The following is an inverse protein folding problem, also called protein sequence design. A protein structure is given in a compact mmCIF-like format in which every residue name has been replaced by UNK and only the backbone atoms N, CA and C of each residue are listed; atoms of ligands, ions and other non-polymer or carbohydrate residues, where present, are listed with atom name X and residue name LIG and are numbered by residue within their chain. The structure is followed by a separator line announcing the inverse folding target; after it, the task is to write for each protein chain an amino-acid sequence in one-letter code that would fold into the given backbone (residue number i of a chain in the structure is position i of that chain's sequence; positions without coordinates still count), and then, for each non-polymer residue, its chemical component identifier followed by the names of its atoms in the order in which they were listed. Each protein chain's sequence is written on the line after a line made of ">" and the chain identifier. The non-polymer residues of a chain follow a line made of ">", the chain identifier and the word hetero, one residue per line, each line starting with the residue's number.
data_IF_115100393023
#
_entry.id   IF_115100393023
#
_cell.length_a   1.000
_cell.length_b   1.000
_cell.length_c   1.000
_cell.angle_alpha   90.00
_cell.angle_beta   90.00
_cell.angle_gamma   90.00
#
_symmetry.space_group_name_H-M   'P 1'
#
loop_
_entity.id
_entity.type
_entity.pdbx_description
1 polymer ?
#
# COMPACT_ATOMS: atom_id res chain seq x y z
N UNK A 1 28.60 6.22 -16.14
CA UNK A 1 27.69 5.50 -15.99
C UNK A 1 27.97 5.36 -14.40
N UNK A 2 26.92 6.01 -13.67
CA UNK A 2 27.16 5.47 -12.05
C UNK A 2 26.68 3.89 -11.90
N UNK A 3 27.28 2.90 -11.35
CA UNK A 3 27.04 1.84 -11.30
C UNK A 3 25.91 1.83 -9.92
N UNK A 4 24.36 1.90 -10.24
CA UNK A 4 23.59 1.79 -9.25
C UNK A 4 24.12 0.39 -7.69
N UNK A 5 24.43 0.78 -6.85
CA UNK A 5 24.51 0.15 -6.01
C UNK A 5 24.26 -0.89 -5.29
N UNK A 6 24.01 -2.48 -5.73
CA UNK A 6 22.96 -3.33 -5.33
C UNK A 6 23.00 -3.44 -3.90
N UNK A 7 21.58 -3.23 -3.94
CA UNK A 7 20.77 -3.26 -2.54
C UNK A 7 20.44 -4.99 -2.26
N UNK A 8 20.92 -5.10 -0.91
CA UNK A 8 20.67 -6.62 -0.97
C UNK A 8 19.70 -6.99 -0.77
N UNK A 9 19.93 -8.43 -1.36
CA UNK A 9 18.75 -9.40 -1.37
C UNK A 9 17.94 -9.18 -0.37
N UNK A 10 16.45 -9.82 -0.24
CA UNK A 10 15.64 -10.39 1.04
C UNK A 10 16.08 -11.08 2.17
N UNK A 11 17.55 -11.58 1.83
CA UNK A 11 18.18 -12.91 2.39
C UNK A 11 19.39 -12.65 3.51
N UNK A 12 19.95 -11.55 3.39
CA UNK A 12 21.09 -11.47 4.59
C UNK A 12 21.13 -10.30 5.22
N UNK A 13 20.84 -10.41 6.71
CA UNK A 13 20.98 -9.57 7.38
C UNK A 13 19.33 -8.95 8.15
N UNK A 14 18.74 -9.36 9.55
CA UNK A 14 17.81 -9.22 9.88
C UNK A 14 17.48 -7.60 10.47
N UNK A 15 17.44 -6.76 8.95
CA UNK A 15 16.81 -5.76 8.73
C UNK A 15 15.20 -5.50 8.23
N UNK A 16 15.43 -4.43 8.35
CA UNK A 16 13.90 -4.01 8.23
C UNK A 16 13.58 -3.40 6.21
N UNK A 17 12.81 -3.91 5.79
CA UNK A 17 12.22 -3.78 4.43
C UNK A 17 11.81 -1.93 4.37
N UNK A 18 11.35 -1.58 4.86
CA UNK A 18 10.88 -0.20 5.15
C UNK A 18 11.23 0.58 6.79
N UNK A 19 11.72 1.05 7.22
CA UNK A 19 11.26 1.70 8.48
C UNK A 19 11.33 3.73 8.53
N UNK A 20 10.48 3.75 9.23
CA UNK A 20 10.50 5.27 9.08
C UNK A 20 10.05 5.65 11.25
N UNK A 21 11.03 6.81 11.54
CA UNK A 21 11.55 7.58 12.83
C UNK A 21 11.08 8.74 12.68
N UNK A 22 10.37 8.54 13.96
CA UNK A 22 9.74 9.86 14.35
C UNK A 22 9.56 10.89 13.19
N UNK A 23 8.56 10.41 12.18
CA UNK A 23 8.14 11.25 11.56
C UNK A 23 7.23 12.69 11.55
N UNK A 24 7.48 13.41 11.26
CA UNK A 24 6.78 14.68 11.35
C UNK A 24 6.14 15.81 9.97
N UNK A 25 4.82 15.84 9.99
CA UNK A 25 5.03 17.05 8.01
C UNK A 25 3.83 17.82 8.73
N UNK A 26 3.65 18.74 7.87
CA UNK A 26 3.04 19.94 8.27
C UNK A 26 2.40 20.66 6.92
N UNK A 27 1.37 20.63 6.51
CA UNK A 27 0.89 21.59 5.53
C UNK A 27 1.37 23.54 6.05
N UNK A 28 1.61 23.89 5.06
CA UNK A 28 1.79 25.18 5.17
C UNK A 28 0.70 25.99 4.92
N UNK A 29 0.35 27.48 5.67
CA UNK A 29 -0.71 27.67 5.18
C UNK A 29 -0.50 28.20 3.51
N UNK A 30 -1.37 28.04 3.16
CA UNK A 30 -1.52 28.72 1.45
C UNK A 30 -1.49 30.59 1.91
N UNK A 31 -0.86 31.11 0.58
CA UNK A 31 -1.23 32.64 0.55
C UNK A 31 -2.28 33.01 0.90
N UNK A 32 -2.33 34.14 1.95
CA UNK A 32 -3.79 34.78 2.82
C UNK A 32 -3.26 36.41 2.73
N UNK A 33 -4.05 36.90 1.81
CA UNK A 33 -4.09 38.58 2.16
C UNK A 33 -4.66 39.14 3.29
N UNK A 34 -5.27 38.56 3.97
CA UNK A 34 -6.50 38.88 4.86
C UNK A 34 -5.27 38.28 6.51
N UNK A 35 -5.30 39.45 7.18
CA UNK A 35 -4.51 39.57 8.52
C UNK A 35 -4.93 38.37 9.58
N UNK A 36 -4.39 37.33 9.92
CA UNK A 36 -4.75 36.47 11.01
C UNK A 36 -5.47 35.34 10.17
N UNK A 37 -5.53 34.60 9.39
CA UNK A 37 -6.26 33.28 8.58
C UNK A 37 -5.36 32.49 7.82
N UNK A 38 -3.40 32.03 8.13
CA UNK A 38 -2.65 31.14 8.17
C UNK A 38 -2.75 30.35 9.05
N UNK A 39 -3.31 29.17 9.94
CA UNK A 39 -3.16 27.98 10.96
C UNK A 39 -2.64 26.92 9.88
N UNK A 40 -1.70 26.62 9.90
CA UNK A 40 -0.87 25.62 8.81
C UNK A 40 -1.62 24.04 10.03
N UNK A 41 -1.71 22.59 9.30
CA UNK A 41 -2.32 21.81 9.73
C UNK A 41 -1.36 20.71 9.61
N UNK A 42 -1.09 20.47 11.56
CA UNK A 42 0.15 19.12 11.40
C UNK A 42 -1.22 17.56 10.85
N UNK A 43 -0.78 17.15 10.11
CA UNK A 43 -0.88 16.07 9.39
C UNK A 43 -0.12 14.81 9.70
N UNK A 44 0.88 15.04 10.17
CA UNK A 44 1.66 13.59 10.54
C UNK A 44 2.69 14.21 11.93
N UNK A 45 2.11 13.46 12.61
CA UNK A 45 2.83 13.77 14.52
C UNK A 45 3.82 12.47 15.07
N UNK A 46 5.08 12.84 14.90
CA UNK A 46 5.72 11.55 15.81
C UNK A 46 5.83 10.58 14.88
N UNK A 47 5.33 9.65 14.14
CA UNK A 47 5.12 8.60 13.61
C UNK A 47 6.43 7.57 13.12
N UNK A 48 6.51 6.63 14.17
CA UNK A 48 7.41 5.60 13.87
C UNK A 48 6.64 4.67 13.21
N UNK A 49 6.95 4.10 12.33
CA UNK A 49 6.58 2.65 11.31
C UNK A 49 7.98 1.49 11.11
N UNK A 50 7.99 0.52 11.27
CA UNK A 50 8.53 -0.72 10.82
C UNK A 50 7.36 -1.61 10.23
N UNK A 51 8.30 -2.40 8.61
CA UNK A 51 7.62 -3.38 7.80
C UNK A 51 8.73 -3.70 7.41
N UNK A 52 8.65 -5.45 7.98
CA UNK A 52 9.65 -6.11 8.00
C UNK A 52 9.49 -7.30 6.46
N UNK A 53 10.84 -7.54 6.07
CA UNK A 53 10.80 -8.54 4.44
C UNK A 53 9.78 -9.48 4.65
N UNK A 54 8.76 -9.62 3.66
CA UNK A 54 7.92 -10.74 3.28
C UNK A 54 6.63 -10.51 4.60
N UNK A 55 6.52 -9.37 5.10
CA UNK A 55 5.08 -9.08 6.24
C UNK A 55 4.58 -7.98 5.23
N UNK A 56 3.15 -8.04 5.64
CA UNK A 56 1.87 -7.13 5.52
C UNK A 56 1.80 -6.50 6.59
N UNK A 57 1.51 -5.25 6.69
CA UNK A 57 1.66 -4.62 7.98
C UNK A 57 0.18 -3.85 7.38
N UNK A 58 -0.58 -3.89 8.14
CA UNK A 58 -1.58 -2.69 7.56
C UNK A 58 -1.80 -1.73 8.62
N UNK A 59 -2.12 -0.87 7.92
CA UNK A 59 -3.02 0.64 8.51
C UNK A 59 -3.89 1.24 8.45
N UNK A 60 -4.64 1.13 9.61
CA UNK A 60 -6.08 1.50 10.07
C UNK A 60 -6.35 2.49 10.89
N UNK A 61 -7.08 3.19 10.49
CA UNK A 61 -7.60 4.91 10.79
C UNK A 61 -9.00 5.19 10.24
N UNK A 62 -9.32 6.07 11.35
CA UNK A 62 -10.76 6.97 10.11
C UNK A 62 -10.46 7.72 8.99
N UNK A 63 -11.28 8.35 7.95
CA UNK A 63 -10.88 8.86 7.32
C UNK A 63 -10.48 10.46 7.84
N UNK A 64 -9.52 10.95 6.90
CA UNK A 64 -8.87 12.44 7.01
C UNK A 64 -7.53 12.22 8.83
N UNK A 65 -7.13 10.48 9.13
CA UNK A 65 -6.26 10.63 10.41
C UNK A 65 -4.83 10.99 9.93
N UNK A 66 -4.99 11.09 8.64
CA UNK A 66 -3.28 11.15 8.33
C UNK A 66 -2.43 9.97 7.23
N UNK A 67 -3.41 8.90 6.48
CA UNK A 67 -3.43 7.90 5.99
C UNK A 67 -2.72 7.81 4.69
N UNK A 68 -3.42 8.63 3.91
CA UNK A 68 -2.86 8.90 2.37
C UNK A 68 -1.65 10.09 2.88
N UNK A 69 -1.26 10.92 3.85
CA UNK A 69 -0.31 11.81 4.25
C UNK A 69 1.24 10.98 4.34
N UNK A 70 0.94 10.16 5.34
CA UNK A 70 2.19 8.93 5.46
C UNK A 70 2.20 8.48 4.39
N UNK A 71 0.98 7.66 3.57
CA UNK A 71 1.28 7.13 2.20
C UNK A 71 2.40 8.05 1.51
N UNK A 72 2.04 9.31 1.32
CA UNK A 72 2.94 10.35 0.14
C UNK A 72 4.13 10.13 0.65
N UNK A 73 4.89 10.57 2.02
CA UNK A 73 5.76 11.14 2.25
C UNK A 73 6.48 9.24 2.12
N UNK A 74 5.70 8.01 2.68
CA UNK A 74 6.66 6.50 2.53
C UNK A 74 6.76 6.83 1.03
N UNK A 75 6.36 7.39 -0.01
CA UNK A 75 6.43 6.93 -1.40
C UNK A 75 7.62 7.93 -2.19
N UNK A 76 7.72 9.19 -1.23
CA UNK A 76 8.47 10.25 -1.54
C UNK A 76 7.82 11.38 -2.18
N UNK A 77 6.86 11.08 -2.90
CA UNK A 77 6.07 12.06 -3.22
C UNK A 77 5.92 13.31 -2.31
N UNK A 78 5.92 13.56 -1.01
CA UNK A 78 6.06 14.50 -0.19
C UNK A 78 7.42 14.67 0.97
N UNK A 79 8.31 15.04 1.20
CA UNK A 79 9.54 14.92 2.30
C UNK A 79 8.75 15.52 3.76
N UNK A 80 9.11 14.49 4.20
CA UNK A 80 9.15 15.24 5.77
C UNK A 80 9.32 15.90 6.53
N UNK A 81 8.89 17.32 7.32
CA UNK A 81 9.28 17.96 8.07
C UNK A 81 10.39 17.92 8.75
N UNK A 82 10.70 16.58 9.30
CA UNK A 82 11.71 16.26 9.92
C UNK A 82 11.04 14.47 10.73
N UNK A 83 12.43 13.67 10.52
CA UNK A 83 12.34 12.51 11.23
C UNK A 83 13.11 11.72 9.64
N UNK A 84 13.31 10.63 9.89
CA UNK A 84 13.87 9.66 8.30
C UNK A 84 13.25 8.82 8.29
N UNK A 85 13.57 8.30 6.82
CA UNK A 85 12.59 7.40 6.01
C UNK A 85 13.81 6.22 5.28
N UNK A 86 14.18 4.97 5.65
CA UNK A 86 14.91 4.14 5.47
C UNK A 86 14.28 2.93 4.81
N UNK A 87 14.76 2.31 3.60
CA UNK A 87 14.69 1.16 2.87
C UNK A 87 15.71 0.12 2.65
N UNK A 88 15.81 -0.87 3.69
CA UNK A 88 16.66 -2.00 3.28
C UNK A 88 17.80 -1.74 4.18
N UNK A 89 17.73 -0.56 5.00
CA UNK A 89 19.07 0.05 5.69
C UNK A 89 19.65 1.50 4.57
N UNK A 90 18.80 1.55 4.00
CA UNK A 90 19.48 3.00 3.01
C UNK A 90 18.42 4.12 3.32
N UNK A 91 19.23 5.51 3.51
CA UNK A 91 18.77 6.67 3.55
C UNK A 91 17.37 6.91 2.40
N UNK A 92 16.26 7.18 2.49
CA UNK A 92 15.71 7.42 1.34
C UNK A 92 16.24 9.02 0.57
N UNK A 93 16.95 9.78 1.67
CA UNK A 93 17.49 10.77 0.44
C UNK A 93 18.70 10.29 -0.29
N UNK A 94 19.78 9.25 -0.28
CA UNK A 94 20.39 9.08 -0.87
C UNK A 94 19.89 7.78 -2.34
N UNK A 95 18.39 7.05 -1.94
CA UNK A 95 17.76 6.56 -2.78
C UNK A 95 16.97 7.41 -3.71
N UNK A 96 16.42 8.87 -3.46
CA UNK A 96 16.06 9.86 -4.36
C UNK A 96 17.47 10.48 -5.03
N UNK A 97 18.52 10.87 -4.63
CA UNK A 97 19.37 11.41 -5.66
C UNK A 97 20.38 10.52 -6.12
N UNK A 98 20.39 10.43 -7.71
CA UNK A 98 20.40 11.80 -8.56
C UNK A 98 18.67 11.68 -9.08
N UNK A 99 18.19 10.91 -9.09
CA UNK A 99 16.65 10.12 -9.29
C UNK A 99 16.01 9.39 -8.64
N UNK A 100 14.98 9.53 -8.84
CA UNK A 100 13.64 8.98 -8.11
C UNK A 100 13.09 7.24 -8.49
N UNK A 101 14.07 6.77 -9.61
CA UNK A 101 14.29 5.40 -10.22
C UNK A 101 14.60 4.33 -9.66
N UNK A 102 15.64 4.92 -8.26
CA UNK A 102 16.04 3.62 -7.49
C UNK A 102 15.39 3.39 -6.66
N UNK A 103 14.32 4.47 -5.75
CA UNK A 103 13.46 4.15 -4.88
C UNK A 103 12.12 3.50 -5.62
N UNK A 104 11.82 3.97 -7.02
CA UNK A 104 10.70 3.92 -7.97
C UNK A 104 10.82 2.25 -8.02
N UNK A 105 12.21 1.94 -8.04
CA UNK A 105 12.00 0.48 -8.84
C UNK A 105 11.88 -0.80 -7.24
N UNK A 106 12.12 -0.38 -6.07
CA UNK A 106 12.09 -1.14 -5.28
C UNK A 106 10.79 -1.12 -4.23
N UNK A 107 10.05 0.16 -3.64
CA UNK A 107 8.91 0.73 -3.77
C UNK A 107 8.01 1.42 -4.57
N UNK A 108 6.76 0.51 -4.95
CA UNK A 108 5.93 0.61 -5.66
C UNK A 108 4.40 0.81 -4.96
N UNK A 109 3.37 1.76 -5.40
CA UNK A 109 2.37 2.02 -5.01
C UNK A 109 1.20 1.89 -6.21
N UNK A 110 -0.03 1.35 -5.41
CA UNK A 110 -1.50 0.76 -5.92
C UNK A 110 -2.28 1.96 -5.18
N UNK A 111 -2.39 3.09 -6.09
CA UNK A 111 -3.18 4.15 -5.30
C UNK A 111 -5.01 3.80 -5.78
N UNK A 112 -5.82 4.33 -4.46
CA UNK A 112 -7.32 4.50 -4.98
C UNK A 112 -7.88 5.01 -6.03
N UNK A 113 -7.41 5.50 -6.94
CA UNK A 113 -7.76 6.27 -7.73
C UNK A 113 -7.10 5.52 -9.23
N UNK A 114 -7.26 3.87 -9.49
CA UNK A 114 -7.13 3.73 -10.79
C UNK A 114 -7.05 3.92 -11.80
N UNK A 115 -8.43 4.17 -12.32
CA UNK A 115 -8.42 5.03 -13.41
C UNK A 115 -7.66 6.15 -14.01
N UNK A 116 -7.17 7.29 -12.94
CA UNK A 116 -6.47 8.36 -12.52
C UNK A 116 -5.09 8.03 -12.96
N UNK A 117 -4.72 6.60 -12.55
CA UNK A 117 -3.37 6.15 -12.52
C UNK A 117 -3.22 5.72 -14.15
N UNK A 118 -3.99 5.96 -14.84
CA UNK A 118 -4.22 5.12 -16.22
C UNK A 118 -4.20 5.88 -17.21
N UNK A 119 -3.40 6.23 -17.94
CA UNK A 119 -3.38 7.21 -19.40
C UNK A 119 -4.63 6.45 -20.42
N UNK A 120 -5.62 7.49 -20.60
CA UNK A 120 -7.38 6.70 -21.21
C UNK A 120 -6.95 6.40 -22.73
N UNK A 121 -5.96 7.20 -23.16
CA UNK A 121 -5.29 7.31 -24.78
C UNK A 121 -3.94 6.53 -25.07
N UNK A 122 -3.80 5.54 -24.17
CA UNK A 122 -2.73 4.32 -24.68
C UNK A 122 -3.67 2.97 -24.05
N UNK A 123 -3.21 2.07 -24.90
CA UNK A 123 -3.98 0.96 -23.82
C UNK A 123 -2.50 0.17 -23.30
N UNK A 124 -3.66 -0.45 -22.24
CA UNK A 124 -2.48 -0.79 -20.70
C UNK A 124 -1.40 -1.69 -21.50
N UNK A 125 -1.15 -2.12 -22.22
CA UNK A 125 0.06 -3.08 -22.33
C UNK A 125 1.12 -2.37 -23.26
N UNK A 126 0.56 -0.97 -24.12
CA UNK A 126 1.37 0.61 -24.35
C UNK A 126 1.95 0.86 -22.63
N UNK A 127 1.03 1.31 -21.63
CA UNK A 127 1.52 1.73 -20.62
C UNK A 127 2.18 0.84 -19.80
N UNK A 128 2.18 -0.67 -19.89
CA UNK A 128 3.40 -1.69 -19.17
C UNK A 128 4.34 -1.51 -19.47
N UNK A 129 5.12 -1.29 -21.15
CA UNK A 129 5.87 -1.28 -21.98
C UNK A 129 6.56 0.08 -21.71
N UNK A 130 6.07 0.96 -21.49
CA UNK A 130 6.32 2.44 -21.18
C UNK A 130 6.82 2.34 -19.87
N UNK A 131 6.55 1.72 -18.67
CA UNK A 131 7.09 1.71 -17.11
C UNK A 131 8.22 1.02 -17.37
N UNK A 132 8.41 -0.37 -18.15
CA UNK A 132 9.41 -0.83 -17.96
C UNK A 132 10.64 0.13 -19.21
N UNK A 133 10.71 0.75 -19.85
CA UNK A 133 11.41 1.62 -20.34
C UNK A 133 12.07 2.92 -19.55
N UNK A 134 11.03 3.60 -18.91
CA UNK A 134 11.73 4.47 -17.88
C UNK A 134 12.41 3.56 -16.67
N UNK A 135 12.52 2.75 -16.72
CA UNK A 135 13.13 1.97 -15.32
C UNK A 135 14.33 0.88 -16.22
N UNK A 136 14.27 1.40 -17.92
CA UNK A 136 15.24 0.62 -17.91
C UNK A 136 15.53 -0.90 -18.32
N UNK A 137 14.19 -1.73 -17.94
CA UNK A 137 14.20 -3.24 -17.69
C UNK A 137 14.12 -3.62 -19.10
N UNK A 138 14.71 -4.30 -19.49
CA UNK A 138 14.49 -5.39 -20.72
C UNK A 138 15.06 -4.49 -21.92
N UNK A 139 15.39 -5.64 -22.85
CA UNK A 139 15.42 -5.00 -24.48
C UNK A 139 13.94 -4.27 -24.87
N UNK A 140 14.00 -3.58 -25.66
CA UNK A 140 12.41 -3.47 -26.30
C UNK A 140 11.56 -4.00 -26.92
N UNK A 141 12.65 -5.63 -27.50
CA UNK A 141 12.02 -6.67 -27.99
C UNK A 141 11.59 -7.45 -26.93
N UNK A 142 11.75 -7.76 -25.45
CA UNK A 142 11.28 -8.39 -24.49
C UNK A 142 10.13 -7.31 -24.13
N UNK A 143 9.89 -6.93 -24.11
CA UNK A 143 9.39 -6.33 -23.19
C UNK A 143 7.56 -6.47 -23.21
N UNK A 144 7.32 -6.97 -24.54
CA UNK A 144 5.52 -7.80 -24.86
C UNK A 144 5.59 -8.51 -24.39
N UNK A 145 6.83 -9.70 -23.90
CA UNK A 145 6.68 -11.08 -23.24
C UNK A 145 7.00 -10.33 -21.95
N UNK A 146 7.38 -10.09 -20.92
CA UNK A 146 7.14 -9.61 -19.83
C UNK A 146 6.07 -8.79 -19.56
N UNK A 147 5.22 -7.98 -20.03
CA UNK A 147 4.02 -7.92 -20.12
C UNK A 147 2.84 -8.43 -19.93
N UNK A 148 2.53 -9.58 -21.10
CA UNK A 148 2.07 -10.54 -21.17
C UNK A 148 1.83 -11.83 -19.96
N UNK A 149 3.31 -12.09 -19.24
CA UNK A 149 3.95 -12.85 -18.41
C UNK A 149 3.34 -12.42 -16.86
N UNK A 150 3.45 -11.11 -17.06
CA UNK A 150 2.75 -10.16 -15.95
C UNK A 150 1.17 -10.19 -15.39
N UNK A 151 0.57 -10.26 -17.09
CA UNK A 151 -0.96 -9.89 -17.28
C UNK A 151 -1.29 -11.16 -16.22
N UNK A 152 -0.50 -12.89 -16.74
CA UNK A 152 -1.06 -14.24 -16.50
C UNK A 152 -0.86 -14.29 -14.98
N UNK A 153 0.34 -13.45 -14.36
CA UNK A 153 0.90 -13.63 -13.36
C UNK A 153 -1.35 -12.97 -12.19
N UNK A 154 -1.66 -11.53 -12.53
CA UNK A 154 -2.83 -10.74 -11.88
C UNK A 154 -3.73 -11.39 -12.64
N UNK A 155 -4.04 -13.21 -13.18
CA UNK A 155 -5.40 -13.67 -13.68
C UNK A 155 -6.27 -12.62 -14.82
N UNK A 156 -5.39 -11.80 -15.66
CA UNK A 156 -5.81 -11.14 -16.82
C UNK A 156 -5.43 -12.11 -18.36
N UNK A 157 -6.16 -11.66 -18.98
CA UNK A 157 -5.75 -12.27 -20.31
C UNK A 157 -4.70 -11.67 -20.72
N UNK A 158 -3.78 -12.36 -21.88
CA UNK A 158 -3.16 -11.70 -22.62
C UNK A 158 -4.04 -10.65 -23.59
N UNK A 159 -4.84 -10.83 -24.15
CA UNK A 159 -5.55 -10.18 -24.92
C UNK A 159 -5.97 -8.50 -24.26
N UNK A 160 -6.23 -8.95 -23.03
CA UNK A 160 -6.25 -7.21 -22.64
C UNK A 160 -5.10 -6.27 -22.95
N UNK A 161 -4.00 -6.41 -22.89
CA UNK A 161 -3.13 -5.81 -23.21
C UNK A 161 -3.39 -4.85 -24.25
N UNK A 162 -4.39 -4.95 -25.13
CA UNK A 162 -4.69 -4.08 -27.02
C UNK A 162 -5.73 -3.47 -26.08
N UNK A 163 -6.47 -3.67 -24.96
CA UNK A 163 -7.64 -2.93 -24.38
C UNK A 163 -7.22 -1.15 -23.90
N UNK A 164 -8.04 -0.72 -23.91
CA UNK A 164 -7.95 0.64 -23.32
C UNK A 164 -8.15 0.77 -21.77
N UNK A 165 -8.08 1.59 -20.98
CA UNK A 165 -8.64 1.60 -19.71
C UNK A 165 -10.42 1.71 -19.57
N UNK A 166 -10.93 2.11 -20.37
CA UNK A 166 -12.44 2.59 -20.85
C UNK A 166 -12.96 1.31 -20.81
N UNK A 167 -12.50 0.32 -21.83
CA UNK A 167 -12.60 -1.15 -21.92
C UNK A 167 -12.65 -2.59 -20.99
N UNK A 168 -12.13 -1.79 -20.07
CA UNK A 168 -11.42 -2.66 -18.57
C UNK A 168 -12.98 -2.92 -17.85
N UNK A 169 -12.93 -3.95 -16.75
CA UNK A 169 -14.01 -3.68 -15.59
C UNK A 169 -13.36 -3.08 -14.19
N UNK A 170 -14.04 -2.28 -13.65
CA UNK A 170 -13.19 -1.75 -12.24
C UNK A 170 -12.67 -2.95 -11.79
N UNK A 171 -12.53 -4.55 -11.56
CA UNK A 171 -11.68 -5.19 -11.22
C UNK A 171 -10.56 -5.96 -12.22
N UNK A 172 -10.89 -5.27 -13.43
CA UNK A 172 -9.89 -5.30 -14.56
C UNK A 172 -8.89 -4.06 -14.66
N UNK A 173 -9.75 -3.15 -14.30
CA UNK A 173 -8.84 -1.95 -13.74
C UNK A 173 -7.74 -2.09 -12.87
N UNK A 174 -8.35 -2.72 -11.91
CA UNK A 174 -7.36 -3.00 -10.73
C UNK A 174 -6.13 -4.16 -10.77
N UNK A 175 -6.26 -5.14 -11.42
CA UNK A 175 -5.42 -5.95 -11.37
C UNK A 175 -4.31 -5.34 -12.82
N UNK A 176 -4.83 -4.48 -13.72
CA UNK A 176 -3.87 -3.66 -14.62
C UNK A 176 -2.95 -3.21 -13.84
N UNK A 177 -3.37 -2.01 -12.79
CA UNK A 177 -3.52 -0.94 -11.45
C UNK A 177 -1.73 -2.35 -11.09
N UNK A 178 -2.10 -2.94 -10.56
CA UNK A 178 -1.79 -4.10 -9.74
C UNK A 178 -0.26 -4.47 -10.81
N UNK A 179 -0.59 -4.99 -12.13
CA UNK A 179 0.29 -5.29 -12.94
C UNK A 179 1.52 -4.51 -13.50
N UNK A 180 1.32 -3.01 -13.39
CA UNK A 180 2.05 -2.15 -13.65
C UNK A 180 2.80 -1.55 -12.87
N UNK A 181 2.79 -1.95 -11.62
CA UNK A 181 3.29 -2.20 -9.83
C UNK A 181 4.31 -3.27 -10.25
N UNK A 182 3.87 -4.11 -10.46
CA UNK A 182 4.69 -5.50 -10.10
C UNK A 182 5.63 -5.49 -11.62
N UNK A 183 5.26 -4.72 -12.50
CA UNK A 183 6.77 -4.99 -13.71
C UNK A 183 7.85 -4.77 -13.61
N UNK A 184 8.02 -4.06 -12.75
CA UNK A 184 9.23 -3.47 -11.91
C UNK A 184 9.88 -4.30 -11.12
N UNK A 185 9.23 -5.65 -10.70
CA UNK A 185 9.94 -6.28 -9.70
C UNK A 185 10.16 -5.76 -8.47
N UNK A 186 8.92 -4.67 -7.98
CA UNK A 186 9.44 -4.23 -6.90
C UNK A 186 9.61 -5.34 -5.51
N UNK A 187 10.31 -4.82 -4.29
CA UNK A 187 10.25 -5.41 -3.42
C UNK A 187 9.21 -5.18 -2.26
N UNK A 188 8.78 -4.09 -2.18
CA UNK A 188 7.58 -3.35 -1.29
C UNK A 188 6.42 -2.97 -2.16
N UNK A 189 5.27 -3.07 -2.24
CA UNK A 189 3.79 -2.78 -2.26
C UNK A 189 3.03 -1.76 -1.55
N UNK A 190 3.41 -0.06 -1.76
CA UNK A 190 2.27 0.01 -0.71
C UNK A 190 0.55 0.55 -1.22
N UNK A 191 -0.26 -0.20 -0.83
CA UNK A 191 -1.63 0.07 -1.57
C UNK A 191 -2.61 0.58 -0.72
N UNK A 192 -2.69 1.43 -0.89
CA UNK A 192 -3.60 2.79 -0.29
C UNK A 192 -4.96 2.70 -0.90
N UNK A 193 -5.89 2.08 -0.06
CA UNK A 193 -7.14 1.32 -0.54
C UNK A 193 -7.74 0.79 -2.19
N UNK A 194 -6.71 -0.58 -1.97
CA UNK A 194 -6.88 -1.02 -3.47
C UNK A 194 -8.08 -1.69 -3.62
N UNK A 195 -9.37 -1.78 -2.97
CA UNK A 195 -10.00 -2.06 -3.28
C UNK A 195 -11.34 -1.77 -2.82
N UNK A 196 -11.29 -0.32 -2.38
CA UNK A 196 -12.71 0.86 -1.84
C UNK A 196 -13.71 0.67 -3.04
N UNK A 197 -13.19 1.19 -3.93
CA UNK A 197 -14.01 1.09 -5.13
C UNK A 197 -14.65 0.30 -5.42
N UNK A 198 -14.66 -1.61 -5.31
CA UNK A 198 -14.74 -2.68 -5.58
C UNK A 198 -15.83 -3.19 -4.99
N UNK A 199 -16.88 -4.38 -5.73
CA UNK A 199 -18.05 -4.83 -5.06
C UNK A 199 -17.62 -5.84 -4.31
N UNK A 200 -17.86 -6.58 -3.64
CA UNK A 200 -17.42 -7.25 -2.58
C UNK A 200 -16.47 -8.72 -3.29
N UNK A 201 -17.44 -8.57 -3.66
CA UNK A 201 -16.75 -10.22 -4.44
C UNK A 201 -15.45 -10.12 -5.36
N UNK A 202 -15.19 -8.62 -6.42
CA UNK A 202 -14.41 -8.89 -6.72
C UNK A 202 -13.29 -7.76 -5.90
N UNK A 203 -13.59 -7.28 -4.68
CA UNK A 203 -12.76 -7.42 -3.71
C UNK A 203 -12.16 -8.40 -2.85
N UNK A 204 -12.61 -9.56 -2.48
CA UNK A 204 -12.36 -10.67 -2.55
C UNK A 204 -11.24 -11.57 -3.38
N UNK A 205 -11.52 -11.55 -4.39
CA UNK A 205 -10.37 -11.81 -5.62
C UNK A 205 -9.19 -11.03 -5.73
N UNK A 206 -9.56 -9.88 -5.61
CA UNK A 206 -8.18 -8.64 -5.58
C UNK A 206 -6.97 -9.20 -4.71
N UNK A 207 -8.03 -9.13 -3.43
CA UNK A 207 -7.14 -9.41 -1.38
C UNK A 207 -6.21 -10.69 -1.86
N UNK A 208 -7.32 -11.74 -2.68
CA UNK A 208 -6.50 -13.26 -2.66
C UNK A 208 -5.45 -13.11 -3.38
N UNK A 209 -5.69 -12.25 -4.63
CA UNK A 209 -4.41 -12.32 -5.66
C UNK A 209 -3.28 -11.27 -4.63
N UNK A 210 -3.10 -10.63 -3.96
CA UNK A 210 -2.14 -9.69 -3.78
C UNK A 210 -1.61 -10.64 -2.26
N UNK A 211 -2.36 -11.64 -1.49
CA UNK A 211 -2.01 -12.44 -0.92
C UNK A 211 -0.73 -14.05 -1.46
N UNK A 212 -1.73 -14.16 -2.40
CA UNK A 212 -0.79 -14.76 -3.25
C UNK A 212 0.64 -14.89 -3.81
N UNK A 213 0.76 -13.07 -4.44
CA UNK A 213 1.69 -12.52 -4.85
C UNK A 213 3.14 -12.24 -3.87
N UNK A 214 2.21 -11.88 -2.59
CA UNK A 214 3.37 -12.13 -1.89
C UNK A 214 3.81 -12.91 -1.07
N UNK A 215 3.54 -14.04 -1.16
CA UNK A 215 3.83 -15.23 -1.19
C UNK A 215 4.84 -15.57 -2.05
N UNK A 216 4.31 -15.65 -2.92
CA UNK A 216 5.30 -16.23 -4.52
C UNK A 216 6.30 -15.40 -4.87
N UNK A 217 6.12 -13.93 -4.54
CA UNK A 217 7.32 -13.19 -4.34
C UNK A 217 7.98 -12.58 -3.44
N UNK A 218 7.94 -13.33 -2.34
CA UNK A 218 8.38 -12.16 -0.99
C UNK A 218 8.06 -10.95 -0.98
N UNK A 219 7.10 -10.38 -1.38
CA UNK A 219 6.90 -9.33 -1.39
C UNK A 219 7.03 -8.73 0.04
N UNK A 220 7.02 -7.76 0.56
CA UNK A 220 6.06 -6.41 1.54
C UNK A 220 5.42 -5.80 1.16
N UNK A 221 4.24 -5.76 1.48
CA UNK A 221 3.07 -4.93 2.00
C UNK A 221 2.89 -4.28 2.99
N UNK A 222 2.79 -3.09 2.42
CA UNK A 222 1.90 -1.77 3.43
C UNK A 222 0.51 -1.66 3.38
N UNK A 223 -0.43 -2.09 3.71
CA UNK A 223 -1.71 -2.38 3.48
C UNK A 223 -2.75 -1.16 4.03
N UNK A 224 -2.97 -0.23 3.00
CA UNK A 224 -4.07 1.26 4.03
C UNK A 224 -5.07 0.82 3.93
N UNK A 225 -6.27 0.79 4.90
CA UNK A 225 -7.49 0.66 4.63
C UNK A 225 -8.42 1.43 5.94
N UNK A 226 -9.55 1.95 5.51
CA UNK A 226 -10.39 2.58 6.74
C UNK A 226 -11.64 0.81 6.70
N UNK A 227 -11.40 0.11 6.23
CA UNK A 227 -12.22 -1.17 6.49
C UNK A 227 -11.24 -1.83 7.18
N UNK A 228 -11.51 -1.86 8.64
CA UNK A 228 -11.21 -3.05 9.53
C UNK A 228 -11.18 -4.51 9.24
N UNK A 229 -12.23 -5.21 8.53
CA UNK A 229 -12.11 -6.16 8.29
C UNK A 229 -11.21 -6.85 7.01
N UNK A 230 -10.99 -5.76 6.42
CA UNK A 230 -9.83 -6.23 5.45
C UNK A 230 -8.43 -6.50 5.64
N UNK A 231 -8.12 -5.72 6.59
CA UNK A 231 -6.65 -5.37 7.27
C UNK A 231 -6.53 -6.51 8.04
N UNK A 232 -7.53 -6.56 8.90
CA UNK A 232 -7.61 -8.07 9.92
C UNK A 232 -7.11 -9.08 9.10
N UNK A 233 -7.78 -9.57 7.85
CA UNK A 233 -7.75 -10.64 6.69
C UNK A 233 -6.11 -10.89 6.40
N UNK A 234 -5.95 -9.93 5.81
CA UNK A 234 -4.68 -9.69 4.84
C UNK A 234 -3.34 -9.20 5.58
N UNK A 235 -3.40 -9.00 6.84
CA UNK A 235 -2.06 -8.49 7.69
C UNK A 235 -1.57 -9.32 8.69
N UNK A 236 -0.27 -9.14 8.82
CA UNK A 236 0.64 -9.73 10.07
C UNK A 236 0.35 -9.40 11.11
N UNK A 237 1.04 -7.59 11.08
CA UNK A 237 0.87 -6.69 11.73
C UNK A 237 -0.14 -5.66 11.49
N UNK A 238 -0.75 -4.96 12.61
CA UNK A 238 -1.22 -3.60 12.30
C UNK A 238 -1.06 -2.58 12.90
N UNK A 239 -1.41 -1.64 12.03
CA UNK A 239 -0.89 -0.08 13.00
C UNK A 239 -2.01 0.74 13.24
N UNK A 240 -2.53 1.18 14.47
CA UNK A 240 -3.94 1.90 14.00
C UNK A 240 -3.34 3.20 14.17
N UNK A 241 -3.52 4.00 13.62
CA UNK A 241 -3.59 5.70 13.23
C UNK A 241 -4.48 6.55 13.77
N UNK A 242 -4.53 7.36 14.38
CA UNK A 242 -5.47 8.36 15.42
C UNK A 242 -4.88 9.92 15.32
N UNK A 243 -5.87 10.51 14.51
CA UNK A 243 -5.11 12.18 14.29
C UNK A 243 -3.62 12.40 14.12
N UNK A 244 -3.11 12.02 12.94
CA UNK A 244 -1.67 12.12 12.79
C UNK A 244 -0.60 11.21 13.36
N UNK A 245 -1.18 10.03 14.30
CA UNK A 245 0.05 9.90 15.42
C UNK A 245 -0.20 8.11 15.56
N UNK A 246 0.90 7.07 15.20
CA UNK A 246 0.28 5.47 15.53
C UNK A 246 -0.30 5.38 17.24
N UNK A 247 -0.93 5.45 17.59
CA UNK A 247 -1.84 5.10 18.83
C UNK A 247 -1.52 3.63 19.43
N UNK A 248 -1.54 2.26 18.52
CA UNK A 248 -1.15 1.48 18.83
C UNK A 248 -0.68 0.03 17.84
N UNK A 249 -0.01 -0.68 17.96
CA UNK A 249 0.61 -1.38 16.74
C UNK A 249 1.26 -2.68 17.68
N UNK A 250 0.92 -3.81 16.95
CA UNK A 250 1.12 -5.16 17.64
C UNK A 250 0.69 -6.42 15.94
N UNK A 251 0.96 -7.70 16.74
CA UNK A 251 0.24 -8.65 15.70
C UNK A 251 -1.08 -8.58 16.07
N UNK A 252 -1.95 -8.66 14.69
CA UNK A 252 -3.16 -8.73 13.91
C UNK A 252 -3.95 -8.95 15.10
N UNK A 253 -3.91 -10.44 15.43
CA UNK A 253 -5.26 -11.46 16.33
C UNK A 253 -4.86 -10.66 17.37
N UNK A 254 -3.51 -9.91 17.97
CA UNK A 254 -3.90 -9.34 19.23
C UNK A 254 -4.35 -8.12 19.45
N UNK A 255 -4.03 -7.14 18.97
CA UNK A 255 -4.81 -6.10 18.65
C UNK A 255 -6.10 -6.06 18.56
N UNK A 256 -6.56 -6.88 17.72
CA UNK A 256 -8.29 -7.00 17.33
C UNK A 256 -8.81 -7.83 18.55
N UNK A 257 -7.79 -8.46 19.22
CA UNK A 257 -8.86 -9.59 20.20
C UNK A 257 -8.65 -8.59 21.80
N UNK A 258 -7.72 -8.15 22.28
CA UNK A 258 -7.76 -7.66 23.21
C UNK A 258 -6.96 -5.90 23.16
N UNK A 259 -7.25 -5.06 22.82
CA UNK A 259 -6.99 -3.62 21.78
C UNK A 259 -7.06 -2.89 23.18
N UNK A 260 -5.71 -2.21 23.24
CA UNK A 260 -4.87 -2.06 24.44
C UNK A 260 -5.26 -0.52 24.58
N UNK A 261 -5.62 0.55 23.63
CA UNK A 261 -5.78 1.97 23.16
C UNK A 261 -7.15 1.89 23.13
N UNK A 262 -7.86 3.31 24.00
CA UNK A 262 -9.28 3.27 23.67
C UNK A 262 -9.96 3.78 22.74
N UNK A 263 -9.29 4.18 21.64
CA UNK A 263 -9.53 4.18 20.22
C UNK A 263 -9.59 3.51 19.14
N UNK A 264 -8.99 2.14 19.52
CA UNK A 264 -8.33 1.04 19.00
C UNK A 264 -10.14 0.16 19.53
N UNK A 265 -10.61 0.16 20.71
CA UNK A 265 -11.60 0.05 21.20
C UNK A 265 -12.67 -0.17 20.60
N UNK A 266 -12.99 1.62 20.45
CA UNK A 266 -14.00 2.06 19.87
C UNK A 266 -13.92 1.80 18.69
N UNK A 267 -12.97 1.80 17.58
CA UNK A 267 -13.25 1.66 16.32
C UNK A 267 -13.30 0.22 15.92
N UNK A 268 -13.07 -0.79 16.65
CA UNK A 268 -13.30 -2.08 16.57
C UNK A 268 -14.71 -2.78 17.04
N UNK A 269 -15.35 -1.68 17.87
CA UNK A 269 -16.97 -1.61 18.28
C UNK A 269 -18.01 -1.23 17.41
N UNK A 270 -17.60 -0.46 16.67
CA UNK A 270 -17.94 0.12 15.44
C UNK A 270 -18.37 -1.14 14.43
N UNK A 271 -17.62 -1.85 13.91
CA UNK A 271 -17.54 -2.87 13.02
C UNK A 271 -18.58 -3.93 13.18
N UNK A 272 -19.30 -3.56 12.13
CA UNK A 272 -21.07 -4.97 11.97
C UNK A 272 -20.36 -6.51 12.20
N UNK A 273 -20.46 -6.88 13.52
CA UNK A 273 -20.35 -8.30 13.63
C UNK A 273 -21.37 -9.38 12.63
N UNK A 274 -20.26 -9.83 11.59
CA UNK A 274 -21.25 -10.25 10.83
C UNK A 274 -22.15 -11.46 11.11
N UNK A 275 -22.95 -11.99 10.55
CA UNK A 275 -24.20 -13.10 10.83
C UNK A 275 -23.31 -14.21 11.46
N UNK A 276 -22.35 -14.75 11.08
CA UNK A 276 -21.35 -15.85 11.99
C UNK A 276 -21.46 -16.08 13.56
N UNK A 277 -21.40 -14.92 13.75
CA UNK A 277 -21.38 -14.78 15.43
C UNK A 277 -22.61 -14.72 16.28
N UNK A 278 -23.65 -14.87 15.58
CA UNK A 278 -25.18 -15.11 15.77
C UNK A 278 -25.73 -17.04 16.15
N UNK A 279 -25.27 -17.87 15.31
CA UNK A 279 -24.94 -19.05 14.97
C UNK A 279 -24.14 -19.55 16.23
N UNK A 280 -22.73 -19.36 16.82
CA UNK A 280 -21.83 -19.78 17.93
C UNK A 280 -22.38 -19.31 19.07
N UNK A 281 -23.26 -17.98 19.41
CA UNK A 281 -24.05 -17.74 20.86
C UNK A 281 -24.98 -18.54 20.80
N UNK A 282 -25.78 -18.35 19.83
CA UNK A 282 -27.13 -19.59 19.76
C UNK A 282 -26.86 -21.13 19.97
N UNK A 283 -25.79 -21.49 19.60
CA UNK A 283 -25.18 -23.06 19.65
C UNK A 283 -24.64 -23.32 21.25
N UNK A 284 -24.21 -22.25 22.02
CA UNK A 284 -23.27 -22.14 23.30
C UNK A 284 -24.49 -22.12 24.25
N UNK A 285 -25.76 -21.07 23.90
CA UNK A 285 -26.92 -21.54 24.78
C UNK A 285 -27.43 -22.72 24.65
N UNK A 286 -27.78 -23.49 23.33
CA UNK A 286 -28.43 -24.45 23.36
C UNK A 286 -27.43 -26.07 24.08
N UNK A 287 -25.59 -25.94 24.31
CA UNK A 287 -25.42 -26.87 25.19
C UNK A 287 -25.34 -26.59 26.76
N UNK A 288 -26.04 -25.03 26.90
CA UNK A 288 -26.66 -25.04 28.48
C UNK A 288 -27.85 -25.35 28.85
N UNK A 289 -28.92 -26.19 27.78
CA UNK A 289 -29.96 -26.23 28.61
C UNK A 289 -30.02 -27.95 27.88
#
# INVERSE_FOLDING_TARGET
>A
MTLEKPIPSNGDEAGLALAARNLQFSYSPGFSLWPGRAQGFHAIKDVSLELKPGETLGLVGESGCGKSTLASLLCGDRMPTSGAIELFGQSFDDLMKPNRRGLARHLQVISQDTLGALDPRRSVGHQMQETLAIHRIGHPSSRSDRAAETFKAVSLPVSALQKFPHQLSGGQRQRVAIARALIVEPKILLCDEPVSALDVSVQAQVLNLLLDLQRARGLSLLFISHDVRVVRHVSHRVAIMEAGQIVETGPTEEVFANPAHPYTAKLLSAVPRGRRHKMRQAAAVLETL
#
